data_IF_386801946683
#
_entry.id   IF_386801946683
#
_cell.length_a   1.000
_cell.length_b   1.000
_cell.length_c   1.000
_cell.angle_alpha   90.00
_cell.angle_beta   90.00
_cell.angle_gamma   90.00
#
_symmetry.space_group_name_H-M   'P 1'
#
loop_
_entity.id
_entity.type
_entity.pdbx_description
1 polymer ?
#
# COMPACT_ATOMS: atom_id res chain seq x y z
N UNK A 1 -23.02 -3.89 10.22
CA UNK A 1 -22.56 -4.48 8.59
C UNK A 1 -21.25 -4.16 8.67
N UNK A 2 -20.62 -5.14 8.58
CA UNK A 2 -18.72 -5.34 8.92
C UNK A 2 -18.73 -4.79 7.43
N UNK A 3 -18.36 -3.95 7.17
CA UNK A 3 -17.18 -3.70 5.61
C UNK A 3 -16.17 -4.09 5.90
N UNK A 4 -15.90 -5.22 4.91
CA UNK A 4 -14.59 -5.86 4.65
C UNK A 4 -14.14 -4.55 3.77
N UNK A 5 -13.33 -3.67 4.20
CA UNK A 5 -11.78 -3.06 3.93
C UNK A 5 -11.41 -3.98 3.02
N UNK A 6 -11.77 -4.10 1.75
CA UNK A 6 -10.61 -4.71 0.56
C UNK A 6 -9.29 -3.90 0.60
N UNK A 7 -8.41 -4.34 0.41
CA UNK A 7 -6.88 -3.75 1.06
C UNK A 7 -6.61 -3.91 -0.67
N UNK A 8 -6.71 -2.58 -1.05
CA UNK A 8 -6.34 -2.06 -3.01
C UNK A 8 -5.24 -3.05 -3.08
N UNK A 9 -4.21 -2.82 -1.84
CA UNK A 9 -2.92 -3.48 -2.56
C UNK A 9 -2.88 -4.85 -2.88
N UNK A 10 -3.50 -5.82 -2.02
CA UNK A 10 -3.72 -6.81 -2.04
C UNK A 10 -4.65 -7.18 -3.84
N UNK A 11 -5.52 -6.40 -4.08
CA UNK A 11 -6.78 -6.64 -4.74
C UNK A 11 -5.89 -6.13 -6.31
N UNK A 12 -4.81 -5.28 -6.29
CA UNK A 12 -3.75 -4.95 -7.63
C UNK A 12 -3.17 -6.16 -7.33
N UNK A 13 -2.34 -6.78 -6.41
CA UNK A 13 -1.15 -7.74 -6.72
C UNK A 13 -2.49 -9.00 -7.51
N UNK A 14 -3.87 -9.32 -6.86
CA UNK A 14 -4.33 -10.64 -7.33
C UNK A 14 -5.10 -9.88 -8.78
N UNK A 15 -5.57 -9.13 -9.10
CA UNK A 15 -5.58 -8.52 -10.80
C UNK A 15 -4.10 -8.32 -11.83
N UNK A 16 -2.86 -8.62 -11.10
CA UNK A 16 -1.63 -8.56 -11.85
C UNK A 16 -1.19 -9.80 -11.98
N UNK A 17 -1.81 -10.37 -11.45
CA UNK A 17 -0.90 -12.13 -11.25
C UNK A 17 -2.29 -13.00 -12.72
N UNK A 18 -3.61 -12.40 -12.39
CA UNK A 18 -4.52 -13.09 -13.63
C UNK A 18 -3.96 -12.73 -14.71
N UNK A 19 -3.43 -11.49 -14.94
CA UNK A 19 -3.17 -10.35 -16.19
C UNK A 19 -2.01 -11.32 -16.74
N UNK A 20 -1.11 -11.02 -16.13
CA UNK A 20 0.10 -11.85 -15.99
C UNK A 20 -0.14 -13.46 -16.51
N UNK A 21 -1.32 -14.15 -16.13
CA UNK A 21 -1.20 -15.36 -16.11
C UNK A 21 -2.32 -15.51 -17.70
N UNK A 22 -3.11 -14.65 -18.15
CA UNK A 22 -3.59 -14.39 -19.62
C UNK A 22 -2.74 -13.71 -20.87
N UNK A 23 -2.27 -13.05 -20.49
CA UNK A 23 -1.47 -12.10 -21.38
C UNK A 23 0.08 -12.27 -21.45
N UNK A 24 0.55 -12.14 -22.67
CA UNK A 24 2.27 -11.81 -22.57
C UNK A 24 2.95 -10.94 -21.83
N UNK A 25 3.54 -10.63 -20.84
CA UNK A 25 4.36 -9.30 -19.63
C UNK A 25 4.41 -8.30 -20.65
N UNK A 26 4.25 -8.41 -21.82
CA UNK A 26 4.91 -7.01 -22.94
C UNK A 26 3.14 -6.19 -22.92
N UNK A 27 2.35 -7.19 -22.89
CA UNK A 27 1.03 -6.36 -22.97
C UNK A 27 0.29 -6.07 -21.97
N UNK A 28 0.67 -6.65 -20.44
CA UNK A 28 0.66 -6.25 -19.86
C UNK A 28 1.40 -5.02 -18.86
N UNK A 29 2.85 -4.83 -19.63
CA UNK A 29 3.31 -3.11 -18.94
C UNK A 29 2.53 -2.22 -19.67
N UNK A 30 2.86 -2.33 -20.93
CA UNK A 30 1.73 -1.56 -22.01
C UNK A 30 0.54 -1.44 -21.44
N UNK A 31 -0.49 -1.86 -20.84
CA UNK A 31 -1.70 -2.02 -20.13
C UNK A 31 -1.16 -0.88 -18.80
N UNK A 32 -0.68 -1.70 -18.23
CA UNK A 32 -0.02 -0.66 -16.89
C UNK A 32 0.46 0.54 -17.15
N UNK A 33 1.15 1.05 -18.24
CA UNK A 33 1.39 2.47 -18.26
C UNK A 33 0.44 2.97 -19.17
N UNK A 34 -0.51 2.59 -19.54
CA UNK A 34 -1.81 3.12 -20.51
C UNK A 34 -2.69 3.57 -19.21
N UNK A 35 -2.44 2.80 -17.88
CA UNK A 35 -3.64 2.95 -17.01
C UNK A 35 -2.84 3.74 -15.94
N UNK A 36 -1.51 4.56 -16.38
CA UNK A 36 -1.07 5.31 -15.46
C UNK A 36 -0.67 4.35 -13.79
N UNK A 37 -0.76 2.91 -14.07
CA UNK A 37 -0.51 2.62 -12.37
C UNK A 37 0.55 3.07 -11.94
N UNK A 38 0.63 3.42 -10.96
CA UNK A 38 2.26 4.00 -10.51
C UNK A 38 2.54 4.96 -11.15
N UNK A 39 1.82 6.25 -12.13
CA UNK A 39 2.37 7.56 -11.83
C UNK A 39 1.86 8.46 -10.93
N UNK A 40 1.93 7.89 -9.51
CA UNK A 40 1.60 8.50 -7.65
C UNK A 40 2.87 9.55 -8.21
N UNK A 41 2.84 10.55 -8.03
CA UNK A 41 4.07 11.99 -7.60
C UNK A 41 4.55 11.57 -6.39
N UNK A 42 5.15 10.60 -5.92
CA UNK A 42 5.97 10.14 -4.65
C UNK A 42 5.97 11.30 -4.13
N UNK A 43 6.64 12.19 -4.53
CA UNK A 43 6.84 13.62 -3.50
C UNK A 43 5.63 14.32 -3.28
N UNK A 44 4.55 14.32 -3.87
CA UNK A 44 3.53 15.24 -3.92
C UNK A 44 2.82 14.23 -2.43
N UNK A 45 2.86 12.79 -2.74
CA UNK A 45 2.10 12.18 -1.69
C UNK A 45 3.11 12.19 -0.36
N UNK A 46 4.41 11.83 -0.54
CA UNK A 46 5.08 11.66 0.61
C UNK A 46 4.94 13.52 1.43
N UNK A 47 5.09 15.00 0.51
CA UNK A 47 4.59 15.91 1.33
C UNK A 47 3.61 16.03 1.63
N UNK A 48 2.01 15.14 1.38
CA UNK A 48 1.22 15.16 1.38
C UNK A 48 1.00 14.32 2.96
N UNK A 49 1.27 13.60 3.08
CA UNK A 49 1.70 11.86 3.96
C UNK A 49 2.42 12.93 5.19
N UNK A 50 3.47 13.58 4.99
CA UNK A 50 4.20 13.33 6.40
C UNK A 50 5.09 15.23 6.07
N UNK A 51 4.57 16.21 5.74
CA UNK A 51 4.66 17.73 5.72
C UNK A 51 5.27 18.17 7.26
N UNK A 52 3.82 17.82 8.14
CA UNK A 52 3.99 18.47 9.38
C UNK A 52 4.78 16.48 10.18
N UNK A 53 5.40 15.82 10.11
CA UNK A 53 6.29 14.80 10.55
C UNK A 53 7.55 15.54 10.46
N UNK A 54 8.11 14.82 11.55
CA UNK A 54 9.94 14.97 12.30
C UNK A 54 9.96 13.72 11.81
N UNK A 55 11.27 13.41 12.63
CA UNK A 55 11.67 11.81 12.27
C UNK A 55 11.44 11.78 13.83
N UNK A 56 11.38 12.47 14.45
CA UNK A 56 11.25 12.08 16.28
C UNK A 56 9.38 11.43 16.54
N UNK A 57 8.85 12.31 15.42
CA UNK A 57 7.59 11.96 15.64
C UNK A 57 7.12 11.03 14.65
N UNK A 58 7.70 10.48 13.93
CA UNK A 58 7.35 8.99 12.89
C UNK A 58 8.05 7.97 14.42
N UNK A 59 9.23 8.11 14.86
CA UNK A 59 9.32 7.28 15.30
C UNK A 59 8.94 6.94 16.59
N UNK A 60 8.55 7.78 17.35
CA UNK A 60 7.25 7.48 18.80
C UNK A 60 5.66 7.20 17.70
N UNK A 61 5.49 6.90 16.53
CA UNK A 61 4.29 6.62 16.37
C UNK A 61 4.85 4.93 15.83
N UNK A 62 5.47 5.25 15.61
CA UNK A 62 6.34 3.73 14.77
C UNK A 62 6.51 2.74 15.95
N UNK A 63 6.91 3.62 17.10
CA UNK A 63 7.06 2.45 18.42
C UNK A 63 5.80 2.12 18.88
N UNK A 64 4.56 3.33 19.02
CA UNK A 64 3.37 2.61 19.55
C UNK A 64 2.76 1.95 19.27
N UNK A 65 2.61 1.70 17.44
CA UNK A 65 2.15 0.91 16.30
C UNK A 65 3.02 -0.44 16.53
N UNK A 66 4.37 -0.81 17.01
CA UNK A 66 4.85 -1.78 17.12
C UNK A 66 4.13 -2.57 18.80
N UNK A 67 3.83 -1.28 20.06
CA UNK A 67 4.05 -1.84 20.91
C UNK A 67 1.96 -2.59 20.71
N UNK A 68 1.51 -1.48 20.32
CA UNK A 68 -0.07 -2.21 20.07
C UNK A 68 -0.14 -3.50 19.34
N UNK A 69 0.68 -3.97 18.17
CA UNK A 69 0.78 -4.56 17.76
C UNK A 69 1.38 -6.54 18.82
N UNK A 70 2.30 -5.45 19.12
CA UNK A 70 2.97 -7.17 20.28
C UNK A 70 1.22 -7.24 21.66
N UNK A 71 0.72 -6.61 22.02
CA UNK A 71 -0.12 -6.13 22.89
C UNK A 71 -1.43 -6.96 22.22
N UNK A 72 -1.50 -7.20 20.63
CA UNK A 72 -2.43 -8.18 20.30
C UNK A 72 -2.40 -10.07 20.56
N UNK A 73 -1.18 -10.07 20.59
CA UNK A 73 -0.02 -11.32 20.66
C UNK A 73 -0.83 -11.98 22.10
N UNK A 74 -0.70 -11.08 22.97
CA UNK A 74 -1.31 -11.43 24.56
C UNK A 74 -2.41 -11.93 24.63
N UNK A 75 -3.18 -11.95 23.80
CA UNK A 75 -4.51 -12.14 23.90
C UNK A 75 -5.40 -12.79 23.29
N UNK A 76 -4.68 -13.85 22.42
CA UNK A 76 -4.79 -14.92 21.93
C UNK A 76 -4.49 -16.27 22.41
#
# INVERSE_FOLDING_TARGET
>A
MTIKVINDQQNLQEVMQILLTHLEPAKVMKFWAACKLGEGDYLQLKDSLFSQETVDSLYEKIKEYQESADKTSDLI
#
